data_IF_820291711183
#
_entry.id   IF_820291711183
#
_cell.length_a   1.000
_cell.length_b   1.000
_cell.length_c   1.000
_cell.angle_alpha   90.00
_cell.angle_beta   90.00
_cell.angle_gamma   90.00
#
_symmetry.space_group_name_H-M   'P 1'
#
loop_
_entity.id
_entity.type
_entity.pdbx_description
1 polymer ?
#
# COMPACT_ATOMS: atom_id res chain seq x y z
N UNK A 1 19.87 11.78 -11.32
CA UNK A 1 19.89 12.17 -12.80
C UNK A 1 19.50 13.18 -12.61
N UNK A 2 19.70 14.44 -12.36
CA UNK A 2 19.18 16.04 -12.36
C UNK A 2 18.34 16.32 -13.67
N UNK A 3 16.78 15.68 -13.57
CA UNK A 3 16.29 16.76 -15.00
C UNK A 3 16.48 17.80 -14.87
N UNK A 4 16.79 18.50 -16.52
CA UNK A 4 17.21 19.77 -16.66
C UNK A 4 16.01 20.00 -17.43
N UNK A 5 15.46 20.29 -16.93
CA UNK A 5 13.96 21.57 -17.48
C UNK A 5 14.19 22.53 -18.32
N UNK A 6 13.81 22.31 -19.58
CA UNK A 6 13.84 23.52 -20.55
C UNK A 6 13.39 24.70 -20.11
N UNK A 7 13.68 26.18 -20.41
CA UNK A 7 13.46 27.59 -20.33
C UNK A 7 12.05 27.72 -20.16
N UNK A 8 11.80 27.27 -21.07
CA UNK A 8 9.65 27.56 -21.75
C UNK A 8 9.15 26.27 -20.12
N UNK A 9 9.63 25.12 -19.53
CA UNK A 9 9.11 24.23 -18.79
C UNK A 9 9.27 24.85 -17.29
N UNK A 10 10.59 25.92 -17.25
CA UNK A 10 10.54 26.98 -16.10
C UNK A 10 9.98 28.04 -15.60
N UNK A 11 9.99 28.56 -17.28
CA UNK A 11 9.17 29.59 -17.14
C UNK A 11 7.51 29.43 -16.97
N UNK A 12 7.01 28.17 -17.51
CA UNK A 12 5.66 28.03 -16.83
C UNK A 12 5.41 27.10 -15.38
N UNK A 13 6.43 26.36 -14.70
CA UNK A 13 5.78 26.48 -13.18
C UNK A 13 6.09 27.50 -12.29
N UNK A 14 7.07 28.46 -12.89
CA UNK A 14 7.35 29.66 -12.56
C UNK A 14 5.50 30.70 -12.35
N UNK A 15 5.19 30.56 -13.33
CA UNK A 15 3.74 31.26 -13.79
C UNK A 15 2.71 30.38 -12.86
N UNK A 16 2.84 29.05 -12.52
CA UNK A 16 2.29 27.79 -11.61
C UNK A 16 2.07 28.30 -10.26
N UNK A 17 3.37 28.52 -10.09
CA UNK A 17 3.70 29.17 -9.01
C UNK A 17 2.62 30.46 -7.89
N UNK A 18 2.87 31.28 -8.98
CA UNK A 18 2.66 32.84 -8.91
C UNK A 18 1.17 32.94 -8.66
N UNK A 19 0.68 31.66 -9.59
CA UNK A 19 -0.93 31.57 -9.71
C UNK A 19 -1.64 31.29 -8.65
N UNK A 20 -1.09 30.14 -8.25
CA UNK A 20 -0.88 29.36 -6.86
C UNK A 20 -1.07 30.18 -5.44
N UNK A 21 0.34 31.09 -5.41
CA UNK A 21 0.30 31.71 -4.68
C UNK A 21 -0.75 33.27 -4.71
N UNK A 22 -1.23 33.46 -5.51
CA UNK A 22 -1.87 34.45 -5.53
C UNK A 22 -3.54 33.88 -4.83
N UNK A 23 -3.59 32.41 -4.91
CA UNK A 23 -4.63 31.98 -4.20
C UNK A 23 -5.05 31.82 -2.74
N UNK A 24 -3.71 31.65 -2.89
CA UNK A 24 -3.07 31.41 -1.00
C UNK A 24 -3.44 32.89 -0.55
N UNK A 25 -3.48 33.95 -1.36
CA UNK A 25 -3.12 35.60 -0.73
C UNK A 25 -4.75 35.65 -0.47
N UNK A 26 -5.64 35.30 -2.03
CA UNK A 26 -6.77 35.50 -1.85
C UNK A 26 -7.68 34.66 0.03
N UNK A 27 -7.26 33.28 -0.25
CA UNK A 27 -7.90 32.84 1.03
C UNK A 27 -7.55 33.60 2.25
N UNK A 28 -6.06 34.03 2.72
CA UNK A 28 -5.67 34.31 3.68
C UNK A 28 -6.90 35.96 3.59
N UNK A 29 -6.57 36.55 2.97
CA UNK A 29 -7.79 37.89 3.01
C UNK A 29 -9.17 37.41 3.61
N UNK A 30 -9.28 36.05 2.60
CA UNK A 30 -11.06 36.06 3.45
C UNK A 30 -11.24 35.60 4.83
N UNK A 31 -10.67 34.75 4.95
CA UNK A 31 -10.42 34.16 6.14
C UNK A 31 -10.28 34.80 7.13
N UNK A 32 -9.13 36.04 6.90
CA UNK A 32 -8.89 37.54 8.09
C UNK A 32 -9.81 38.04 8.05
N UNK A 33 -11.20 38.25 7.40
CA UNK A 33 -12.07 38.73 7.16
C UNK A 33 -13.59 37.78 7.68
N UNK A 34 -13.36 36.96 8.63
CA UNK A 34 -14.08 36.00 8.97
C UNK A 34 -15.29 35.28 8.09
N UNK A 35 -14.57 35.14 6.91
CA UNK A 35 -15.91 34.24 6.14
C UNK A 35 -15.59 32.76 6.80
N UNK A 36 -14.33 32.19 6.79
CA UNK A 36 -14.32 31.03 7.37
C UNK A 36 -13.68 30.88 8.86
N UNK A 37 -14.22 29.63 9.42
CA UNK A 37 -14.32 29.47 10.79
C UNK A 37 -12.69 29.22 11.15
N UNK A 38 -11.65 28.42 9.89
CA UNK A 38 -10.55 28.39 10.27
C UNK A 38 -9.78 29.28 10.05
N UNK A 39 -8.58 29.98 10.05
CA UNK A 39 -7.69 31.11 9.99
C UNK A 39 -6.11 30.21 8.93
N UNK A 40 -6.60 29.14 9.48
CA UNK A 40 -5.33 28.59 8.61
C UNK A 40 -5.44 27.39 7.32
N UNK A 41 -5.26 27.34 6.01
CA UNK A 41 -5.41 26.32 4.81
C UNK A 41 -5.58 25.54 5.49
N UNK A 42 -6.71 24.44 5.12
CA UNK A 42 -6.91 22.91 5.46
C UNK A 42 -5.38 22.40 4.64
N UNK A 43 -4.63 22.50 3.65
CA UNK A 43 -3.88 22.29 2.75
C UNK A 43 -2.83 22.77 2.82
N UNK A 44 -1.60 23.26 3.98
CA UNK A 44 -0.64 24.06 4.23
C UNK A 44 0.53 23.52 2.71
N UNK A 45 0.82 24.74 2.39
CA UNK A 45 1.93 24.32 1.18
C UNK A 45 3.51 23.24 1.63
N UNK A 46 3.74 22.30 1.11
CA UNK A 46 4.76 21.94 1.31
C UNK A 46 5.69 22.04 0.16
N UNK A 47 7.01 22.13 1.15
CA UNK A 47 7.93 22.47 -0.02
C UNK A 47 8.66 20.82 -0.67
N UNK A 48 8.49 20.32 0.16
CA UNK A 48 9.09 18.83 -0.40
C UNK A 48 7.81 17.76 0.15
N UNK A 49 8.49 16.27 -0.58
CA UNK A 49 7.49 15.23 0.42
C UNK A 49 7.55 15.55 1.53
N UNK A 50 9.02 15.25 2.68
CA UNK A 50 8.67 15.34 3.96
C UNK A 50 7.61 16.32 4.50
N UNK A 51 7.82 17.38 4.46
CA UNK A 51 6.42 18.68 4.67
C UNK A 51 5.40 18.25 4.23
N UNK A 52 5.30 17.96 3.12
CA UNK A 52 3.94 17.28 2.75
C UNK A 52 3.69 15.71 3.70
N UNK A 53 3.97 15.21 3.72
CA UNK A 53 4.08 14.33 4.99
C UNK A 53 3.39 14.68 5.97
N UNK A 54 4.71 15.47 6.56
CA UNK A 54 3.56 16.29 7.92
C UNK A 54 2.90 17.05 8.12
N UNK A 55 2.53 18.00 7.18
CA UNK A 55 1.44 18.67 7.42
C UNK A 55 0.07 17.79 6.62
N UNK A 56 -0.29 16.72 6.17
CA UNK A 56 -1.36 15.92 5.95
C UNK A 56 -1.24 14.76 6.91
N UNK A 57 -0.72 13.82 7.14
CA UNK A 57 -0.62 12.96 8.23
C UNK A 57 0.23 13.18 9.49
N UNK A 58 0.99 13.66 9.59
CA UNK A 58 2.09 14.13 10.66
C UNK A 58 2.93 12.58 11.01
N UNK A 59 3.30 12.80 12.04
CA UNK A 59 3.34 13.71 13.63
C UNK A 59 3.97 14.74 13.57
N UNK A 60 3.54 16.15 13.97
CA UNK A 60 4.45 17.19 14.04
C UNK A 60 5.76 17.25 14.07
N UNK A 61 6.66 17.91 13.65
CA UNK A 61 8.46 17.50 13.50
C UNK A 61 8.97 16.68 13.17
N UNK A 62 8.24 15.55 12.13
CA UNK A 62 8.80 14.65 11.17
C UNK A 62 9.59 14.94 10.11
N UNK A 63 9.00 16.27 9.18
CA UNK A 63 9.69 16.17 8.06
C UNK A 63 11.30 15.78 8.08
N UNK A 64 12.20 16.91 9.25
CA UNK A 64 13.41 17.10 9.22
C UNK A 64 13.73 15.80 9.53
N UNK A 65 13.36 14.33 9.83
CA UNK A 65 13.56 12.97 10.47
C UNK A 65 13.48 12.35 9.09
N UNK A 66 12.74 12.75 8.14
CA UNK A 66 12.54 12.07 6.87
C UNK A 66 13.34 12.60 5.67
N UNK A 67 13.46 13.59 6.18
CA UNK A 67 14.79 14.32 5.20
C UNK A 67 16.34 13.55 5.40
N UNK A 68 16.34 13.41 6.51
CA UNK A 68 18.02 12.86 6.93
C UNK A 68 17.99 11.31 6.79
N UNK A 69 17.04 10.34 7.10
CA UNK A 69 16.57 9.27 6.77
C UNK A 69 16.72 8.97 5.24
N UNK A 70 16.46 9.89 4.79
CA UNK A 70 16.29 9.27 2.90
C UNK A 70 17.20 10.29 2.57
N UNK A 71 18.39 10.51 2.95
CA UNK A 71 19.53 10.79 2.24
C UNK A 71 20.22 9.80 2.25
N UNK A 72 20.09 9.14 2.75
CA UNK A 72 21.04 7.23 2.55
C UNK A 72 20.01 6.36 2.30
N UNK A 73 18.86 6.29 2.36
CA UNK A 73 18.15 5.43 2.10
C UNK A 73 17.00 5.70 0.82
N UNK A 74 16.74 4.29 -0.21
CA UNK A 74 15.72 4.69 -0.64
C UNK A 74 14.27 4.98 -0.11
N UNK A 75 13.18 5.20 -0.31
CA UNK A 75 11.93 5.75 -0.55
C UNK A 75 11.09 4.66 0.57
N UNK A 76 11.48 3.08 -0.18
CA UNK A 76 10.36 1.95 0.41
C UNK A 76 11.26 1.79 2.00
N UNK A 77 12.93 1.91 1.86
CA UNK A 77 13.86 1.80 3.26
C UNK A 77 13.42 2.83 4.07
N UNK A 78 13.12 4.37 3.83
CA UNK A 78 12.74 5.25 4.63
C UNK A 78 11.46 5.17 5.02
N UNK A 79 10.60 4.69 4.34
CA UNK A 79 9.45 4.74 5.16
C UNK A 79 9.36 3.42 6.21
N UNK A 80 9.83 2.31 6.09
CA UNK A 80 10.25 1.10 6.74
C UNK A 80 10.80 1.67 8.12
N UNK A 81 11.95 2.68 8.36
CA UNK A 81 12.83 2.51 9.00
C UNK A 81 11.60 3.88 10.26
N UNK A 82 11.14 5.07 9.26
CA UNK A 82 10.34 5.91 9.99
C UNK A 82 9.20 5.03 10.72
N UNK A 83 8.56 3.66 10.17
CA UNK A 83 7.64 3.12 10.83
C UNK A 83 8.18 3.01 11.95
N UNK A 84 9.06 2.37 12.19
CA UNK A 84 9.96 1.83 13.56
C UNK A 84 10.39 3.00 14.66
N UNK A 85 11.10 3.71 13.86
CA UNK A 85 11.09 5.04 15.08
C UNK A 85 9.84 5.55 15.52
N UNK A 86 9.03 5.85 14.82
CA UNK A 86 7.59 6.46 14.98
C UNK A 86 6.79 5.60 16.20
N UNK A 87 6.81 4.53 15.73
CA UNK A 87 6.41 3.09 16.35
C UNK A 87 6.99 2.98 17.97
N UNK A 88 7.89 3.41 18.37
CA UNK A 88 8.38 3.54 19.59
C UNK A 88 8.66 4.77 20.40
N UNK A 89 8.88 5.83 19.53
CA UNK A 89 8.30 7.12 20.35
C UNK A 89 6.94 7.28 20.40
N UNK A 90 6.19 7.11 19.67
CA UNK A 90 4.68 7.14 20.29
C UNK A 90 4.12 6.54 20.84
N UNK A 91 4.41 5.33 21.29
CA UNK A 91 3.92 4.13 22.14
C UNK A 91 3.56 5.19 23.67
N UNK A 92 4.81 5.83 24.06
CA UNK A 92 4.59 6.58 25.57
C UNK A 92 3.46 7.58 25.59
N UNK A 93 3.52 7.91 24.25
CA UNK A 93 3.15 9.65 24.18
C UNK A 93 1.34 9.64 23.56
N UNK A 94 1.02 8.40 22.85
CA UNK A 94 0.00 8.28 21.92
C UNK A 94 -1.18 7.40 22.64
N UNK A 95 -0.49 6.49 23.21
CA UNK A 95 -0.57 4.96 22.97
C UNK A 95 -0.27 3.89 22.34
N UNK A 96 -1.26 2.43 22.78
CA UNK A 96 -0.88 2.09 21.52
C UNK A 96 -1.20 1.85 20.13
N UNK A 97 -2.83 1.91 20.20
CA UNK A 97 -3.49 1.66 19.01
C UNK A 97 -2.98 3.41 18.25
N UNK A 98 -2.95 4.37 18.87
CA UNK A 98 -2.74 5.61 17.94
C UNK A 98 -1.72 5.43 17.33
N UNK A 99 -0.33 5.05 18.07
CA UNK A 99 1.33 4.79 17.28
C UNK A 99 1.22 4.18 16.80
N UNK A 100 0.59 2.92 16.71
CA UNK A 100 0.37 1.95 15.73
C UNK A 100 -0.41 2.36 14.71
N UNK A 101 -1.43 3.16 14.07
CA UNK A 101 -2.14 4.09 13.37
C UNK A 101 -1.37 5.05 12.38
N UNK A 102 -0.57 5.84 13.40
CA UNK A 102 0.35 6.87 13.19
C UNK A 102 1.10 6.32 12.50
N UNK A 103 2.22 5.48 12.91
CA UNK A 103 3.45 5.19 12.57
C UNK A 103 2.69 4.84 11.24
N UNK A 104 1.68 3.77 10.83
CA UNK A 104 1.62 2.83 9.56
C UNK A 104 1.42 3.89 8.30
N UNK A 105 -0.21 4.88 9.36
CA UNK A 105 0.14 6.13 7.80
C UNK A 105 0.73 7.03 7.65
N UNK A 106 1.71 7.48 8.45
CA UNK A 106 3.16 8.38 7.93
C UNK A 106 3.62 7.47 6.79
N UNK A 107 4.11 6.20 7.25
CA UNK A 107 4.89 5.84 6.74
C UNK A 107 4.31 5.19 4.85
N UNK A 108 3.24 4.81 4.89
CA UNK A 108 2.39 5.09 3.84
C UNK A 108 1.94 6.20 2.74
N UNK A 109 1.98 7.39 3.54
CA UNK A 109 2.26 8.51 2.78
C UNK A 109 3.88 8.67 2.38
N UNK A 110 4.60 8.06 3.07
CA UNK A 110 6.16 8.24 2.21
C UNK A 110 5.61 7.46 1.07
N UNK A 111 5.40 6.20 1.25
CA UNK A 111 5.21 5.34 -0.33
C UNK A 111 4.72 6.48 -1.15
N UNK A 112 3.71 6.70 -0.95
CA UNK A 112 2.66 6.95 -1.90
C UNK A 112 2.76 8.36 -2.42
N UNK A 113 3.92 8.85 -2.40
CA UNK A 113 4.87 10.19 -2.73
C UNK A 113 4.03 11.45 -2.20
N UNK A 114 3.20 10.90 -1.10
CA UNK A 114 2.13 12.20 -0.57
C UNK A 114 0.93 11.99 -1.32
N UNK A 115 0.80 11.39 -2.15
CA UNK A 115 -1.03 11.03 -2.40
C UNK A 115 -1.76 10.17 -1.60
N UNK A 116 -2.58 10.98 -0.64
CA UNK A 116 -3.34 10.82 0.63
C UNK A 116 -4.34 9.77 0.31
N UNK A 117 -4.90 9.86 -0.96
CA UNK A 117 -5.91 8.57 -0.93
C UNK A 117 -5.64 7.46 -0.31
N UNK A 118 -4.24 6.78 -0.36
CA UNK A 118 -4.49 5.67 0.37
C UNK A 118 -3.97 5.53 1.87
N UNK A 119 -3.64 6.43 2.44
CA UNK A 119 -2.88 6.13 4.06
C UNK A 119 -4.17 7.08 5.02
N UNK A 120 -5.11 7.99 3.71
CA UNK A 120 -6.49 8.51 4.33
C UNK A 120 -7.52 7.75 4.02
N UNK A 121 -8.40 7.44 2.96
CA UNK A 121 -8.84 6.84 2.56
C UNK A 121 -9.03 5.01 2.40
N UNK A 122 -7.94 4.65 1.47
CA UNK A 122 -7.54 3.35 1.64
C UNK A 122 -7.07 2.60 2.15
N UNK A 123 -6.52 3.13 4.15
CA UNK A 123 -6.48 2.50 4.97
C UNK A 123 -7.70 3.49 6.06
N UNK A 124 -8.74 2.86 6.07
CA UNK A 124 -9.77 3.15 7.47
C UNK A 124 -9.18 3.16 8.41
N UNK A 125 -8.80 2.11 8.69
CA UNK A 125 -8.56 1.41 10.26
C UNK A 125 -7.29 1.35 10.37
N UNK A 126 -6.17 1.38 11.30
CA UNK A 126 -5.93 0.34 12.17
C UNK A 126 -5.92 0.34 13.74
N UNK A 127 -5.69 -0.96 14.24
CA UNK A 127 -6.09 -1.14 15.32
C UNK A 127 -5.64 -2.68 16.12
N UNK A 128 -5.79 -3.02 17.28
CA UNK A 128 -5.54 -4.07 17.73
C UNK A 128 -6.84 -5.18 17.68
N UNK A 129 -6.26 -6.15 17.32
CA UNK A 129 -7.36 -7.60 17.50
C UNK A 129 -6.79 -8.59 18.65
N UNK A 130 -7.97 -9.36 19.66
CA UNK A 130 -7.49 -10.67 20.04
C UNK A 130 -7.54 -11.69 19.58
N UNK A 131 -6.40 -12.53 19.49
CA UNK A 131 -6.08 -13.63 18.97
C UNK A 131 -6.56 -14.71 19.66
N UNK A 132 -7.27 -15.95 19.06
CA UNK A 132 -8.00 -17.22 20.08
C UNK A 132 -7.07 -17.56 21.38
N UNK A 133 -5.81 -17.01 21.89
CA UNK A 133 -4.64 -17.63 22.64
C UNK A 133 -4.83 -16.43 23.42
N UNK A 134 -5.66 -15.24 23.34
CA UNK A 134 -5.89 -14.25 23.58
C UNK A 134 -5.16 -13.23 24.01
N UNK A 135 -3.83 -13.44 22.65
CA UNK A 135 -2.77 -12.33 22.72
C UNK A 135 -3.11 -11.03 21.67
N UNK A 136 -2.71 -9.54 21.50
CA UNK A 136 -3.02 -8.98 21.05
C UNK A 136 -2.25 -8.68 19.59
N UNK A 137 -2.77 -8.50 18.39
CA UNK A 137 -2.45 -8.49 17.00
C UNK A 137 -2.67 -7.52 16.39
N UNK A 138 -2.12 -6.69 15.01
CA UNK A 138 -2.06 -5.60 14.82
C UNK A 138 -3.19 -5.88 13.65
N UNK A 139 -4.11 -5.71 13.21
CA UNK A 139 -5.11 -5.33 12.26
C UNK A 139 -5.05 -3.69 11.59
N UNK A 140 -5.30 -3.99 9.98
CA UNK A 140 -5.32 -3.37 9.35
C UNK A 140 -6.78 -3.01 8.57
N UNK A 141 -7.16 -2.01 8.25
CA UNK A 141 -9.22 -1.96 7.64
C UNK A 141 -8.47 -1.31 6.27
N UNK A 142 -8.71 -2.01 5.02
CA UNK A 142 -8.47 -1.71 4.07
C UNK A 142 -10.08 -1.28 3.35
N UNK A 143 -10.37 -0.12 2.67
CA UNK A 143 -11.14 0.00 1.55
C UNK A 143 -10.76 0.33 0.41
N UNK A 144 -11.56 0.42 -0.68
CA UNK A 144 -11.60 0.16 -2.29
C UNK A 144 -10.24 1.38 -2.52
N UNK A 145 -10.33 2.20 -2.10
CA UNK A 145 -9.16 3.10 -2.33
C UNK A 145 -7.92 3.44 -2.18
N UNK A 146 -7.51 1.62 -1.81
CA UNK A 146 -6.06 1.48 -1.67
C UNK A 146 -5.61 1.14 -2.80
N UNK A 147 -6.70 0.91 -3.69
CA UNK A 147 -6.04 0.99 -5.30
C UNK A 147 -5.28 1.65 -5.71
N UNK A 148 -5.50 2.97 -5.64
CA UNK A 148 -4.99 3.86 -6.01
C UNK A 148 -3.25 3.82 -5.55
N UNK A 149 -2.77 3.37 -4.15
CA UNK A 149 -1.36 3.01 -3.77
C UNK A 149 -0.45 2.47 -4.83
N UNK A 150 -1.72 1.51 -6.05
CA UNK A 150 -0.69 0.25 -6.81
C UNK A 150 0.16 -0.97 -5.89
N UNK A 151 -0.11 -2.07 -6.20
CA UNK A 151 0.31 -3.37 -5.76
C UNK A 151 1.21 -3.29 -4.81
N UNK A 152 2.71 -2.58 -5.39
CA UNK A 152 3.91 -2.23 -4.21
C UNK A 152 3.21 -1.66 -3.25
N UNK A 153 2.87 -0.40 -3.01
CA UNK A 153 2.56 -0.02 -1.57
C UNK A 153 1.80 -0.74 -1.00
N UNK A 154 0.60 -1.10 -1.99
CA UNK A 154 -0.06 -2.08 -0.33
C UNK A 154 0.34 -3.23 -0.25
N UNK A 155 0.92 -3.74 -0.97
CA UNK A 155 2.06 -5.25 0.12
C UNK A 155 2.96 -4.42 0.87
N UNK A 156 3.31 -3.62 1.28
CA UNK A 156 4.32 -2.77 1.57
C UNK A 156 4.15 -2.05 2.91
N UNK A 157 2.44 -2.17 2.91
CA UNK A 157 1.90 -1.49 4.02
C UNK A 157 1.53 -2.42 5.35
N UNK A 158 1.40 -3.81 4.64
CA UNK A 158 1.42 -4.97 5.04
C UNK A 158 2.78 -5.65 6.00
N UNK A 159 4.17 -4.86 5.14
CA UNK A 159 5.24 -5.26 5.94
C UNK A 159 5.29 -4.23 7.07
N UNK A 160 5.27 -2.63 6.54
CA UNK A 160 5.06 -1.60 7.35
C UNK A 160 4.26 -1.95 8.68
N UNK A 161 3.24 -2.33 8.83
CA UNK A 161 2.57 -2.67 9.74
C UNK A 161 3.09 -3.73 10.53
N UNK A 162 3.29 -4.68 10.02
CA UNK A 162 4.66 -5.97 10.60
C UNK A 162 5.93 -5.33 11.38
N UNK A 163 6.36 -4.63 10.98
CA UNK A 163 7.82 -3.81 11.67
C UNK A 163 7.10 -3.06 12.86
N UNK A 164 5.98 -2.05 12.89
CA UNK A 164 5.70 -1.39 13.65
C UNK A 164 5.11 -2.30 14.90
N UNK A 165 4.03 -3.08 14.44
CA UNK A 165 3.76 -4.16 15.59
C UNK A 165 5.10 -4.83 16.39
N UNK A 166 6.15 -5.12 15.95
CA UNK A 166 7.35 -5.83 16.52
C UNK A 166 7.50 -4.43 17.58
N UNK A 167 7.90 -3.65 16.69
CA UNK A 167 8.16 -2.40 18.11
C UNK A 167 7.42 -2.07 19.10
N UNK A 168 6.00 -2.48 18.56
CA UNK A 168 5.10 -2.35 20.00
C UNK A 168 4.50 -3.05 21.05
N UNK A 169 5.43 -4.18 20.41
CA UNK A 169 5.41 -5.74 21.37
C UNK A 169 3.93 -6.59 21.15
N UNK A 170 3.46 -6.75 19.93
CA UNK A 170 2.16 -7.10 19.55
C UNK A 170 2.70 -8.75 19.01
N UNK A 171 2.05 -9.73 19.31
CA UNK A 171 1.97 -10.85 18.68
C UNK A 171 1.82 -11.11 17.41
N UNK A 172 1.99 -11.95 16.35
CA UNK A 172 1.35 -12.19 14.88
C UNK A 172 -0.16 -12.11 14.90
N UNK A 173 -0.45 -12.41 13.98
CA UNK A 173 -2.12 -12.94 13.85
C UNK A 173 -2.28 -14.01 13.56
N UNK A 174 -3.42 -14.85 14.25
CA UNK A 174 -3.57 -15.93 14.12
C UNK A 174 -4.55 -16.38 13.33
N UNK A 175 -5.10 -16.54 12.51
CA UNK A 175 -6.53 -16.87 11.66
C UNK A 175 -7.12 -17.78 12.05
N UNK A 176 -8.53 -17.90 12.41
CA UNK A 176 -9.62 -19.51 12.83
C UNK A 176 -9.34 -19.97 11.28
N UNK A 177 -9.70 -21.12 11.22
CA UNK A 177 -9.80 -22.11 9.95
C UNK A 177 -11.33 -21.06 9.57
N UNK A 178 -11.60 -20.65 9.94
CA UNK A 178 -13.56 -20.19 9.08
C UNK A 178 -12.62 -18.41 8.45
N UNK A 179 -12.06 -18.10 9.20
CA UNK A 179 -11.61 -17.07 8.53
C UNK A 179 -10.30 -17.12 7.44
N UNK A 180 -9.71 -18.46 7.33
CA UNK A 180 -9.01 -18.95 5.83
C UNK A 180 -10.23 -19.32 5.19
N UNK A 181 -11.15 -20.03 5.33
CA UNK A 181 -11.93 -20.61 4.24
C UNK A 181 -12.49 -19.68 4.01
N UNK A 182 -13.22 -18.19 4.79
CA UNK A 182 -13.68 -16.92 4.25
C UNK A 182 -12.88 -16.10 3.05
N UNK A 183 -12.08 -15.88 3.21
CA UNK A 183 -10.80 -15.39 2.14
C UNK A 183 -10.69 -15.89 1.06
N UNK A 184 -10.80 -17.86 0.70
CA UNK A 184 -10.90 -18.46 -0.01
C UNK A 184 -12.28 -18.32 -0.71
N UNK A 185 -13.32 -17.83 -0.47
CA UNK A 185 -14.41 -17.50 -0.64
C UNK A 185 -14.71 -16.38 -1.38
N UNK A 186 -14.09 -15.31 -0.86
CA UNK A 186 -14.06 -13.75 -0.81
C UNK A 186 -13.45 -13.75 -2.63
N UNK A 187 -11.93 -13.80 -2.07
CA UNK A 187 -11.45 -13.26 -3.40
C UNK A 187 -11.53 -13.87 -4.79
N UNK A 188 -12.36 -15.04 -4.85
CA UNK A 188 -13.06 -15.56 -6.12
C UNK A 188 -14.33 -14.60 -6.52
N UNK A 189 -15.05 -14.26 -5.48
CA UNK A 189 -16.28 -13.64 -5.62
C UNK A 189 -15.70 -12.15 -6.11
N UNK A 190 -14.87 -11.52 -5.32
CA UNK A 190 -14.30 -10.30 -5.84
C UNK A 190 -13.96 -10.18 -7.31
N UNK A 191 -12.79 -11.32 -7.51
CA UNK A 191 -12.62 -11.19 -9.25
C UNK A 191 -14.18 -10.92 -10.03
N UNK A 192 -14.97 -11.68 -9.39
CA UNK A 192 -16.46 -11.54 -10.27
C UNK A 192 -16.75 -10.42 -10.50
N UNK A 193 -16.33 -9.43 -9.26
CA UNK A 193 -17.13 -8.04 -9.30
C UNK A 193 -15.88 -7.10 -9.91
N UNK A 194 -14.53 -7.11 -10.05
CA UNK A 194 -13.59 -6.32 -10.74
C UNK A 194 -12.94 -7.13 -11.50
N UNK A 195 -11.46 -6.58 -11.94
CA UNK A 195 -10.53 -6.93 -12.97
C UNK A 195 -9.44 -7.28 -11.65
N UNK A 196 -9.17 -8.25 -11.28
CA UNK A 196 -7.74 -8.34 -10.66
C UNK A 196 -6.84 -9.01 -11.63
N UNK A 197 -5.76 -8.67 -11.63
CA UNK A 197 -4.57 -8.98 -12.37
C UNK A 197 -4.02 -10.21 -11.93
N UNK A 198 -4.19 -10.63 -10.46
CA UNK A 198 -3.67 -11.88 -9.89
C UNK A 198 -4.33 -12.08 -9.30
N UNK A 199 -4.97 -13.60 -9.83
CA UNK A 199 -5.86 -14.55 -8.54
C UNK A 199 -5.12 -15.84 -7.79
N UNK A 200 -5.01 -15.49 -6.17
CA UNK A 200 -4.39 -17.24 -6.04
C UNK A 200 -5.34 -18.42 -6.32
N UNK A 201 -4.47 -19.48 -6.12
CA UNK A 201 -5.14 -20.73 -5.78
C UNK A 201 -5.62 -21.02 -4.40
N UNK A 202 -6.75 -21.77 -4.36
CA UNK A 202 -7.05 -21.93 -3.40
C UNK A 202 -5.58 -22.21 -1.27
N UNK A 203 -4.93 -22.76 -2.52
CA UNK A 203 -3.66 -23.30 -1.35
C UNK A 203 -2.42 -21.81 -0.97
N UNK A 204 -2.98 -20.93 -2.60
CA UNK A 204 -2.31 -20.02 -1.86
C UNK A 204 -2.49 -19.04 -1.06
N UNK A 205 -3.72 -19.00 -1.32
CA UNK A 205 -4.89 -17.92 0.07
C UNK A 205 -4.47 -18.55 1.34
N UNK A 206 -4.72 -19.45 1.31
CA UNK A 206 -4.47 -20.17 2.54
C UNK A 206 -2.85 -20.01 3.14
N UNK A 207 -2.20 -20.32 2.30
CA UNK A 207 -0.63 -19.85 2.83
C UNK A 207 -0.73 -18.69 3.26
N UNK A 208 -0.75 -17.49 3.02
CA UNK A 208 -0.69 -16.00 2.90
C UNK A 208 -1.29 -15.91 4.03
N UNK A 209 -2.49 -15.91 4.05
CA UNK A 209 -4.02 -15.90 5.49
C UNK A 209 -3.15 -16.33 6.57
N UNK A 210 -2.60 -17.74 6.27
CA UNK A 210 -2.37 -18.49 7.22
C UNK A 210 -0.68 -17.66 8.08
N UNK A 211 0.13 -17.17 7.27
CA UNK A 211 1.76 -17.47 7.46
C UNK A 211 1.58 -15.46 7.68
N UNK A 212 0.48 -14.81 6.94
CA UNK A 212 0.54 -13.03 7.48
C UNK A 212 0.45 -12.95 8.71
N UNK A 213 1.66 -12.08 9.57
CA UNK A 213 1.85 -11.64 10.70
C UNK A 213 0.61 -10.59 11.08
N UNK A 214 -0.20 -9.96 10.14
CA UNK A 214 -1.38 -8.50 10.30
C UNK A 214 -2.33 -9.41 9.75
N UNK A 215 -3.80 -9.12 10.48
CA UNK A 215 -4.94 -8.93 10.32
C UNK A 215 -5.22 -8.39 9.12
N UNK A 216 -5.11 -8.78 8.11
CA UNK A 216 -5.91 -7.76 6.85
C UNK A 216 -7.01 -8.42 6.59
N UNK A 217 -7.69 -7.02 6.93
CA UNK A 217 -9.55 -7.03 7.06
C UNK A 217 -9.80 -5.37 5.99
N UNK A 218 -11.32 -5.40 5.63
CA UNK A 218 -11.84 -4.10 5.20
C UNK A 218 -12.93 -3.78 5.36
N UNK A 219 -13.80 -2.99 5.06
CA UNK A 219 -14.37 -2.63 4.87
C UNK A 219 -15.45 -2.98 3.36
N UNK A 220 -16.70 -3.74 3.95
CA UNK A 220 -17.43 -3.87 2.39
C UNK A 220 -17.11 -3.22 1.19
N UNK A 221 -17.16 -3.14 0.05
CA UNK A 221 -17.08 -2.58 -0.95
C UNK A 221 -17.96 -3.05 -2.15
N UNK A 222 -18.88 -3.60 -1.53
CA UNK A 222 -19.86 -4.37 -2.48
C UNK A 222 -21.13 -4.82 -1.99
N UNK A 223 -22.59 -4.66 -2.58
CA UNK A 223 -23.43 -5.37 -2.11
C UNK A 223 -23.21 -7.23 -2.29
N UNK A 224 -22.13 -7.26 -3.08
CA UNK A 224 -22.08 -9.54 -3.09
C UNK A 224 -22.08 -9.80 -1.39
N UNK A 225 -22.40 -10.86 -0.95
CA UNK A 225 -22.67 -11.84 0.33
C UNK A 225 -21.69 -12.84 -0.29
N UNK A 226 -20.68 -13.24 0.94
CA UNK A 226 -20.44 -14.98 0.96
C UNK A 226 -21.61 -15.81 1.35
N UNK A 227 -21.52 -16.93 0.66
CA UNK A 227 -22.88 -18.08 0.93
C UNK A 227 -22.26 -18.76 2.20
N UNK A 228 -20.93 -18.83 2.39
CA UNK A 228 -20.29 -19.66 3.29
C UNK A 228 -19.55 -18.65 4.92
N UNK A 229 -18.99 -19.09 6.00
CA UNK A 229 -18.32 -18.43 6.83
C UNK A 229 -18.61 -17.14 7.27
N UNK A 230 -20.06 -17.01 7.46
CA UNK A 230 -20.99 -16.10 7.96
C UNK A 230 -20.91 -15.73 9.46
N UNK A 231 -20.77 -14.34 9.28
CA UNK A 231 -21.11 -14.37 11.20
C UNK A 231 -19.97 -14.48 11.69
N UNK A 232 -18.64 -14.13 11.73
CA UNK A 232 -16.64 -14.56 12.27
C UNK A 232 -17.34 -13.43 12.89
N UNK A 233 -17.13 -13.59 14.30
CA UNK A 233 -16.56 -12.39 15.74
C UNK A 233 -15.29 -11.37 15.26
N UNK A 234 -14.59 -11.70 14.33
CA UNK A 234 -13.45 -10.95 13.88
C UNK A 234 -13.75 -9.97 12.55
N UNK A 235 -14.92 -10.57 11.59
CA UNK A 235 -15.00 -10.20 10.54
C UNK A 235 -16.22 -9.35 10.64
N UNK A 236 -16.54 -8.00 10.56
CA UNK A 236 -17.28 -7.02 11.09
C UNK A 236 -18.84 -7.07 9.78
N UNK A 237 -18.25 -7.85 8.56
CA UNK A 237 -19.58 -7.98 7.74
C UNK A 237 -19.38 -9.06 6.68
N UNK A 238 -20.77 -9.68 6.39
CA UNK A 238 -20.95 -10.77 5.53
C UNK A 238 -20.63 -10.58 3.77
N UNK A 239 -20.23 -9.08 3.68
CA UNK A 239 -20.31 -8.58 2.42
C UNK A 239 -18.78 -8.62 1.70
N UNK A 240 -18.33 -8.42 0.63
CA UNK A 240 -17.36 -8.32 -0.01
C UNK A 240 -16.47 -7.63 0.60
N UNK A 241 -15.16 -7.72 0.94
CA UNK A 241 -13.83 -6.91 1.41
C UNK A 241 -13.00 -6.56 0.31
N UNK A 242 -13.11 -5.73 -0.83
CA UNK A 242 -12.71 -5.69 -1.71
C UNK A 242 -11.25 -4.79 -1.41
N UNK A 243 -10.89 -3.94 -0.26
CA UNK A 243 -9.52 -3.61 -0.33
C UNK A 243 -9.07 -4.98 0.43
N UNK A 244 -9.44 -5.49 1.19
CA UNK A 244 -8.53 -6.85 1.93
C UNK A 244 -8.46 -7.66 0.68
N UNK A 245 -9.03 -8.37 0.32
CA UNK A 245 -8.93 -8.84 -1.25
C UNK A 245 -7.65 -8.49 -2.13
N UNK A 246 -7.71 -7.13 -2.65
CA UNK A 246 -6.52 -6.71 -3.22
C UNK A 246 -4.95 -6.78 -2.46
N UNK A 247 -5.39 -6.36 -1.51
CA UNK A 247 -3.83 -6.46 -0.36
C UNK A 247 -3.51 -7.37 -0.52
N UNK A 248 -4.18 -8.59 -0.35
CA UNK A 248 -3.49 -10.32 -0.40
C UNK A 248 -3.70 -10.63 -2.15
N UNK A 249 -4.48 -10.50 -2.53
CA UNK A 249 -3.99 -10.68 -3.69
C UNK A 249 -3.08 -10.14 -4.93
N UNK A 250 -3.82 -8.66 -5.11
CA UNK A 250 -2.24 -7.47 -5.78
C UNK A 250 -1.14 -7.31 -4.93
N UNK A 251 -1.07 -7.01 -3.95
CA UNK A 251 -0.43 -6.79 -2.77
C UNK A 251 0.59 -7.89 -2.55
N UNK A 252 0.40 -8.51 -1.82
CA UNK A 252 1.31 -9.43 -1.34
C UNK A 252 1.43 -10.65 -2.33
N UNK A 253 0.84 -11.44 -2.68
CA UNK A 253 1.10 -12.68 -3.81
C UNK A 253 1.48 -11.80 -4.79
N UNK A 254 0.81 -10.77 -5.59
CA UNK A 254 1.86 -10.26 -7.04
C UNK A 254 3.13 -9.55 -6.72
N UNK A 255 3.23 -9.13 -5.98
CA UNK A 255 4.43 -8.44 -5.66
C UNK A 255 5.67 -9.09 -4.26
N UNK A 256 5.09 -10.36 -4.18
CA UNK A 256 6.01 -10.81 -3.24
C UNK A 256 7.56 -10.92 -3.34
N UNK A 257 8.12 -10.79 -4.60
CA UNK A 257 9.35 -10.75 -4.81
C UNK A 257 9.87 -9.10 -4.75
N UNK A 258 9.21 -7.99 -4.56
CA UNK A 258 9.49 -6.61 -4.02
C UNK A 258 9.16 -6.55 -2.48
N UNK A 259 8.47 -7.34 -2.06
CA UNK A 259 8.67 -7.65 -0.56
C UNK A 259 9.78 -7.98 0.16
N UNK A 260 9.90 -9.27 -0.38
CA UNK A 260 11.10 -9.62 -0.33
C UNK A 260 12.54 -9.16 -0.25
N UNK A 261 12.59 -8.07 -1.48
CA UNK A 261 13.91 -7.05 -1.66
C UNK A 261 14.06 -6.74 -0.03
N UNK A 262 12.41 -5.53 0.29
CA UNK A 262 13.03 -4.94 1.49
C UNK A 262 13.11 -5.95 2.85
N UNK A 263 12.47 -7.27 3.18
CA UNK A 263 12.48 -7.94 4.07
C UNK A 263 14.27 -8.45 4.04
N UNK A 264 14.53 -9.00 2.73
CA UNK A 264 16.05 -9.42 2.90
C UNK A 264 17.17 -8.02 3.08
N UNK A 265 17.30 -6.99 2.64
CA UNK A 265 17.62 -5.97 2.60
C UNK A 265 17.77 -5.72 4.21
N UNK A 266 16.66 -5.30 5.55
CA UNK A 266 16.63 -4.61 6.31
C UNK A 266 16.36 -6.05 7.49
N UNK A 267 17.10 -7.16 6.82
CA UNK A 267 16.78 -8.31 7.92
C UNK A 267 15.55 -8.63 8.52
N UNK A 268 14.24 -8.55 8.07
CA UNK A 268 13.01 -8.58 8.75
C UNK A 268 12.71 -10.61 8.86
N UNK A 269 12.65 -11.10 9.55
CA UNK A 269 12.13 -12.01 10.14
C UNK A 269 10.93 -12.66 9.99
N UNK A 270 10.80 -13.89 9.50
CA UNK A 270 9.07 -14.34 9.39
C UNK A 270 7.95 -13.89 8.14
N UNK A 271 8.82 -13.43 6.89
CA UNK A 271 8.01 -13.45 5.31
C UNK A 271 8.73 -14.74 4.87
N UNK A 272 9.17 -15.76 4.87
CA UNK A 272 10.14 -16.58 4.06
C UNK A 272 8.72 -17.18 3.18
N UNK A 273 7.48 -17.51 3.56
CA UNK A 273 6.01 -18.09 2.91
C UNK A 273 6.11 -17.10 1.97
N UNK A 274 6.45 -15.66 1.53
CA UNK A 274 6.54 -15.10 -0.02
C UNK A 274 7.78 -15.77 -0.67
N UNK A 275 8.55 -16.53 -0.88
CA UNK A 275 9.31 -16.76 -1.64
C UNK A 275 8.85 -18.52 -2.43
N UNK A 276 7.98 -18.89 -1.97
CA UNK A 276 6.99 -19.97 -2.83
C UNK A 276 6.55 -19.15 -3.82
N UNK A 277 5.78 -17.99 -4.06
CA UNK A 277 5.30 -17.40 -4.76
C UNK A 277 6.43 -16.72 -6.04
N UNK A 278 7.69 -16.53 -5.76
CA UNK A 278 8.46 -15.76 -6.47
C UNK A 278 8.96 -17.19 -7.16
N UNK A 279 9.31 -18.42 -7.07
CA UNK A 279 9.45 -19.80 -7.01
C UNK A 279 8.41 -20.20 -8.27
N UNK A 280 7.27 -20.60 -8.13
CA UNK A 280 6.18 -20.36 -8.73
C UNK A 280 6.36 -19.69 -10.24
N UNK A 281 5.93 -18.10 -9.99
CA UNK A 281 6.41 -17.50 -11.69
C UNK A 281 7.33 -17.79 -12.37
N UNK A 282 9.13 -17.73 -11.17
CA UNK A 282 9.71 -18.54 -12.03
C UNK A 282 9.70 -19.94 -13.00
N UNK A 283 9.32 -20.51 -12.54
CA UNK A 283 8.83 -22.05 -13.06
C UNK A 283 7.72 -22.02 -14.05
N UNK A 284 6.63 -21.11 -13.90
CA UNK A 284 5.85 -20.91 -14.95
C UNK A 284 6.67 -19.85 -16.26
N UNK A 285 7.39 -18.83 -15.64
CA UNK A 285 8.65 -18.22 -16.84
C UNK A 285 9.59 -18.93 -17.33
N UNK A 286 10.12 -19.70 -16.95
CA UNK A 286 10.73 -20.79 -17.36
C UNK A 286 10.21 -21.89 -18.19
N UNK A 287 9.08 -22.63 -17.83
CA UNK A 287 8.11 -23.54 -18.49
C UNK A 287 7.58 -22.98 -19.67
N UNK A 288 7.51 -21.71 -19.81
CA UNK A 288 6.64 -20.80 -20.84
C UNK A 288 7.99 -20.34 -21.29
N UNK A 289 8.33 -20.52 -21.82
CA UNK A 289 9.64 -21.17 -23.12
C UNK A 289 8.64 -21.27 -24.25
N UNK A 290 6.77 -21.04 -24.08
CA UNK A 290 6.84 -21.11 -25.52
C UNK A 290 7.78 -20.49 -26.15
N UNK A 291 8.23 -21.35 -27.42
CA UNK A 291 8.85 -20.32 -28.66
C UNK A 291 7.47 -19.73 -29.16
N UNK A 292 7.81 -18.39 -28.63
CA UNK A 292 6.83 -17.50 -29.07
C UNK A 292 6.35 -17.60 -30.52
N UNK A 293 5.21 -18.50 -31.28
CA UNK A 293 5.35 -18.48 -32.32
C UNK A 293 5.71 -17.58 -32.89
N UNK A 294 5.59 -16.06 -32.99
CA UNK A 294 6.38 -15.10 -33.00
C UNK A 294 8.00 -15.74 -33.99
N UNK A 295 8.32 -16.16 -32.54
CA UNK A 295 9.59 -16.47 -32.81
C UNK A 295 10.23 -17.49 -34.00
N UNK A 296 8.85 -18.22 -34.20
CA UNK A 296 8.90 -19.50 -35.67
C UNK A 296 8.51 -18.94 -36.91
N UNK A 297 7.46 -18.06 -36.55
CA UNK A 297 7.34 -16.83 -37.73
C UNK A 297 8.27 -16.24 -38.30
N UNK A 298 9.38 -15.22 -37.49
CA UNK A 298 10.29 -14.56 -37.73
C UNK A 298 11.51 -15.36 -38.60
N UNK A 299 11.65 -16.56 -37.58
CA UNK A 299 12.96 -17.68 -37.95
C UNK A 299 12.04 -18.16 -40.15
N UNK A 300 10.84 -18.08 -40.03
CA UNK A 300 10.63 -18.86 -41.39
C UNK A 300 9.73 -17.55 -42.45
N UNK A 301 10.30 -16.73 -41.83
CA UNK A 301 10.55 -15.11 -42.95
C UNK A 301 8.95 -14.79 -43.28
N UNK A 302 8.13 -15.41 -42.51
CA UNK A 302 6.77 -14.92 -42.69
C UNK A 302 6.88 -13.49 -42.37
N UNK A 303 5.77 -12.32 -42.64
CA UNK A 303 5.66 -11.32 -42.18
C UNK A 303 4.94 -10.84 -41.02
N UNK A 304 5.51 -10.21 -40.41
CA UNK A 304 5.13 -9.95 -39.18
C UNK A 304 4.24 -8.60 -38.89
N UNK A 305 2.87 -8.80 -38.45
CA UNK A 305 2.12 -7.24 -38.42
C UNK A 305 2.16 -7.33 -36.56
N UNK A 306 3.07 -6.31 -36.20
CA UNK A 306 2.70 -5.97 -34.91
C UNK A 306 1.82 -4.53 -34.79
N UNK A 307 1.05 -4.48 -33.92
CA UNK A 307 0.27 -3.54 -33.60
C UNK A 307 0.72 -3.42 -32.05
N UNK A 308 1.16 -1.94 -31.83
CA UNK A 308 1.18 -1.48 -30.47
C UNK A 308 0.24 -1.87 -29.49
N UNK A 309 0.55 -2.55 -28.67
CA UNK A 309 -0.60 -2.74 -27.36
C UNK A 309 -0.75 -1.10 -26.78
N UNK A 310 0.59 -0.21 -27.05
CA UNK A 310 -0.14 1.38 -26.45
C UNK A 310 0.52 2.16 -27.17
N UNK A 311 0.05 3.10 -27.12
CA UNK A 311 0.43 4.44 -28.30
C UNK A 311 2.34 4.80 -27.34
N UNK A 312 3.02 4.45 -28.64
CA UNK A 312 4.87 4.45 -28.36
C UNK A 312 5.70 3.30 -28.03
N UNK A 313 4.83 2.22 -28.19
CA UNK A 313 5.36 0.64 -27.95
C UNK A 313 5.32 0.05 -29.34
N UNK A 314 6.64 -0.24 -30.14
CA UNK A 314 6.86 -0.65 -31.05
C UNK A 314 7.69 -1.80 -30.58
N UNK A 315 7.05 -2.95 -30.37
CA UNK A 315 8.00 -4.35 -30.15
C UNK A 315 8.48 -5.09 -31.43
N UNK A 316 9.74 -4.88 -31.89
CA UNK A 316 9.90 -5.92 -33.01
C UNK A 316 10.13 -7.36 -32.53
#
# INVERSE_FOLDING_TARGET
>A
MVLIASNEMEAYFEDLEKKADSCYTLVEKVRKAGFDPSDSPEIPRAKDLAERVEAQVGPEGIAPRIREVAEENDRESTALIIAKELAGKLKSELGLEKALEQAVRTSLSILTEGVLVAPTEGVVKVSTLENSNKTKCASIYYAGPIRAAGGTAQALSVLIADVVRRELDLDPYIPTPAEIERYKEEIPLYKRAVNLQYVPSPEEIHTIVTSCPICVTGERTDKLEVAGNRDLPRVETNSLRGGACLVLAEGLCLKAAKVLKHVDKLGISGWDFLRTYTEKKRKSASGDVKEHKYLKDVLAGRPIFAFPDKPGSFRL
#
